data_IF_511803099568
#
_entry.id   IF_511803099568
#
_cell.length_a   1.000
_cell.length_b   1.000
_cell.length_c   1.000
_cell.angle_alpha   90.00
_cell.angle_beta   90.00
_cell.angle_gamma   90.00
#
_symmetry.space_group_name_H-M   'P 1'
#
loop_
_entity.id
_entity.type
_entity.pdbx_description
1 polymer ?
#
# COMPACT_ATOMS: atom_id res chain seq x y z
N UNK A 1 2.66 -7.94 4.87
CA UNK A 1 1.82 -6.55 4.86
C UNK A 1 2.79 -5.72 3.81
N UNK A 2 2.03 -4.57 3.35
CA UNK A 2 2.88 -3.68 2.54
C UNK A 2 3.20 -2.51 3.54
N UNK A 3 3.80 -1.78 3.09
CA UNK A 3 4.13 -0.16 3.94
C UNK A 3 3.86 0.62 2.65
N UNK A 4 2.29 1.42 2.29
CA UNK A 4 2.34 2.19 1.69
C UNK A 4 2.51 3.45 1.80
N UNK A 5 3.44 4.37 1.40
CA UNK A 5 3.87 5.83 0.93
C UNK A 5 2.76 6.42 0.19
N UNK A 6 2.66 8.10 0.65
CA UNK A 6 2.50 8.86 -0.10
C UNK A 6 3.16 9.60 -1.07
N UNK A 7 2.71 10.27 -2.15
CA UNK A 7 3.71 10.76 -3.22
C UNK A 7 4.81 11.29 -2.56
N UNK A 8 4.92 12.26 -1.50
CA UNK A 8 6.18 12.84 -0.63
C UNK A 8 7.31 12.02 0.47
N UNK A 9 6.47 10.77 0.32
CA UNK A 9 7.08 9.35 0.79
C UNK A 9 6.65 9.76 2.41
N UNK A 10 5.74 10.20 2.72
CA UNK A 10 5.26 10.19 4.36
C UNK A 10 4.26 9.08 4.49
N UNK A 11 4.53 8.30 5.21
CA UNK A 11 3.74 7.25 5.76
C UNK A 11 2.25 7.61 6.16
N UNK A 12 1.56 6.70 4.63
CA UNK A 12 0.46 6.80 4.67
C UNK A 12 -0.27 5.74 5.44
N UNK A 13 -0.40 4.34 4.88
CA UNK A 13 -0.93 3.39 6.36
C UNK A 13 -0.15 2.08 5.76
N UNK A 14 -0.31 0.93 6.69
CA UNK A 14 -0.03 -0.56 6.10
C UNK A 14 -1.33 -1.06 5.94
N UNK A 15 -1.22 -1.98 4.58
CA UNK A 15 -2.31 -2.32 3.60
C UNK A 15 -1.57 -4.20 3.42
N UNK A 16 -3.10 -4.78 3.18
CA UNK A 16 -2.62 -5.97 3.15
C UNK A 16 -1.96 -6.71 1.41
N UNK A 17 -1.28 -7.49 1.59
CA UNK A 17 -0.61 -7.85 -0.14
C UNK A 17 -1.34 -7.93 -0.87
N UNK A 18 -2.65 -8.35 -1.05
CA UNK A 18 -3.63 -7.95 -2.08
C UNK A 18 -3.91 -6.71 -2.41
N UNK A 19 -4.26 -6.10 -1.34
CA UNK A 19 -4.41 -4.56 -2.02
C UNK A 19 -3.14 -4.01 -2.67
N UNK A 20 -1.94 -4.35 -1.91
CA UNK A 20 -0.84 -3.60 -2.79
C UNK A 20 -0.47 -4.39 -4.38
N UNK A 21 -0.84 -5.38 -4.57
CA UNK A 21 -1.21 -5.94 -6.01
C UNK A 21 -1.86 -5.42 -6.56
N UNK A 22 -3.00 -5.22 -6.21
CA UNK A 22 -4.28 -4.58 -7.14
C UNK A 22 -3.91 -2.81 -7.15
N UNK A 23 -3.34 -2.27 -6.44
CA UNK A 23 -2.84 -1.11 -6.89
C UNK A 23 -1.61 -1.02 -7.57
N UNK A 24 -0.85 -1.84 -7.80
CA UNK A 24 0.04 -1.97 -8.85
C UNK A 24 -0.49 -2.03 -9.88
N UNK A 25 -0.90 -3.25 -10.10
CA UNK A 25 -1.76 -3.77 -11.36
C UNK A 25 -2.53 -2.97 -11.64
N UNK A 26 -3.12 -1.20 -11.08
CA UNK A 26 -3.89 -0.59 -11.07
C UNK A 26 -2.94 0.83 -11.81
N UNK A 27 -1.82 0.24 -11.87
CA UNK A 27 -0.79 1.94 -12.26
C UNK A 27 -0.50 2.92 -11.34
N UNK A 28 -0.90 2.19 -10.02
CA UNK A 28 -1.33 4.00 -8.88
C UNK A 28 -0.05 4.31 -8.14
N UNK A 29 0.55 2.91 -8.42
CA UNK A 29 1.78 2.68 -6.94
C UNK A 29 3.47 2.67 -7.88
N UNK A 30 4.30 3.04 -7.11
CA UNK A 30 5.34 2.74 -7.60
C UNK A 30 6.06 1.44 -6.60
N UNK A 31 6.78 0.34 -6.71
CA UNK A 31 7.18 0.25 -5.61
C UNK A 31 8.74 0.02 -5.79
N UNK A 32 9.04 0.32 -4.27
CA UNK A 32 10.37 0.68 -3.82
C UNK A 32 11.15 -0.10 -3.48
N UNK A 33 11.00 -1.55 -2.41
CA UNK A 33 11.34 -2.81 -2.23
C UNK A 33 10.69 -3.44 -2.22
N UNK A 34 10.84 -4.63 -2.25
CA UNK A 34 10.22 -6.31 -2.11
C UNK A 34 10.66 -6.87 -0.99
N UNK A 35 10.04 -8.23 -0.87
CA UNK A 35 10.66 -8.95 0.45
C UNK A 35 11.56 -10.23 -0.38
N UNK A 36 11.55 -10.86 0.56
CA UNK A 36 12.91 -11.94 -0.46
C UNK A 36 11.48 -13.01 -0.84
N UNK A 37 10.15 -12.65 -0.35
CA UNK A 37 9.10 -14.35 -0.47
C UNK A 37 8.57 -13.59 -1.85
N UNK A 38 8.14 -14.62 -2.71
CA UNK A 38 7.66 -14.38 -3.83
C UNK A 38 6.46 -15.27 -3.89
N UNK A 39 5.32 -14.37 -4.42
CA UNK A 39 3.52 -14.70 -4.49
C UNK A 39 3.53 -15.56 -5.77
N UNK A 40 3.14 -16.77 -5.82
CA UNK A 40 2.93 -17.61 -6.97
C UNK A 40 1.07 -17.79 -7.44
N UNK A 41 1.07 -16.96 -8.63
CA UNK A 41 -0.60 -17.47 -9.31
C UNK A 41 -0.27 -18.95 -9.88
N UNK A 42 -1.41 -19.60 -11.00
CA UNK A 42 -1.75 -20.36 -11.55
C UNK A 42 -0.81 -20.69 -12.67
N UNK A 43 -0.02 -19.09 -13.25
CA UNK A 43 0.58 -19.24 -14.56
C UNK A 43 1.87 -17.96 -14.00
N UNK A 44 1.33 -17.32 -13.34
CA UNK A 44 2.91 -16.61 -12.90
C UNK A 44 3.33 -16.35 -11.54
N UNK A 45 4.37 -15.70 -11.34
CA UNK A 45 4.99 -15.65 -10.15
C UNK A 45 5.76 -13.91 -10.26
N UNK A 46 5.61 -13.54 -8.72
CA UNK A 46 5.79 -12.57 -9.44
C UNK A 46 6.47 -11.66 -7.41
N UNK A 47 7.78 -11.35 -7.36
CA UNK A 47 7.94 -10.66 -5.52
C UNK A 47 6.71 -9.64 -4.96
N UNK A 48 7.22 -10.05 -4.18
CA UNK A 48 6.22 -9.32 -2.76
C UNK A 48 6.71 -8.25 -2.38
N UNK A 49 5.52 -7.25 -2.56
CA UNK A 49 5.82 -5.35 -2.54
C UNK A 49 5.96 -5.35 -1.08
N UNK A 50 7.38 -4.98 -0.50
CA UNK A 50 7.07 -4.77 0.87
C UNK A 50 6.61 -3.20 0.94
N UNK A 51 7.03 -2.51 0.22
CA UNK A 51 7.12 -0.86 0.50
C UNK A 51 6.87 -0.24 -1.26
N UNK A 52 5.48 0.50 -0.66
CA UNK A 52 5.52 1.60 -2.31
C UNK A 52 4.84 2.77 -1.69
N UNK A 53 4.89 3.07 -3.16
CA UNK A 53 5.00 4.68 -3.00
C UNK A 53 3.54 5.07 -4.50
N UNK A 54 2.82 6.03 -3.82
CA UNK A 54 1.14 6.61 -4.71
C UNK A 54 2.40 7.70 -5.68
N UNK A 55 1.59 7.34 -6.91
CA UNK A 55 2.34 8.17 -7.69
C UNK A 55 1.28 9.80 -7.92
N UNK A 56 0.34 9.52 -7.27
CA UNK A 56 -0.24 10.89 -6.67
C UNK A 56 -0.71 10.97 -5.59
N UNK A 57 -0.93 12.36 -4.66
CA UNK A 57 -0.52 12.90 -3.38
C UNK A 57 -2.19 13.03 -3.00
N UNK A 58 -2.29 12.40 -1.99
CA UNK A 58 -3.60 11.79 -1.40
C UNK A 58 -3.73 12.79 -0.10
N UNK A 59 -4.40 13.74 0.35
CA UNK A 59 -4.88 14.33 1.64
C UNK A 59 -5.57 13.23 2.06
N UNK A 60 -4.47 12.43 3.51
CA UNK A 60 -5.23 11.86 4.24
C UNK A 60 -6.70 12.75 4.99
N UNK A 61 -7.91 12.13 5.15
CA UNK A 61 -8.93 12.98 5.33
C UNK A 61 -9.05 12.42 6.72
N UNK A 62 -8.92 13.27 8.00
CA UNK A 62 -9.22 13.10 8.73
C UNK A 62 -10.48 12.34 10.11
N UNK A 63 -11.13 11.41 8.92
CA UNK A 63 -12.49 10.71 9.64
C UNK A 63 -12.03 9.27 10.71
N UNK A 64 -10.68 9.14 10.71
CA UNK A 64 -10.30 7.99 11.04
C UNK A 64 -9.91 8.01 12.54
N UNK A 65 -10.14 9.70 13.01
CA UNK A 65 -9.65 9.73 14.50
C UNK A 65 -10.93 10.72 15.03
N UNK A 66 -11.86 10.67 14.83
CA UNK A 66 -13.08 10.91 15.30
C UNK A 66 -13.75 9.81 16.37
N UNK A 67 -13.23 9.63 17.19
CA UNK A 67 -13.21 8.53 18.17
C UNK A 67 -14.45 9.65 18.90
N UNK A 68 -15.80 9.25 18.94
CA UNK A 68 -17.10 9.75 19.68
C UNK A 68 -17.13 9.42 21.15
N UNK A 69 -16.28 10.33 22.06
CA UNK A 69 -16.35 10.25 23.56
C UNK A 69 -17.67 10.21 23.87
N UNK A 70 -18.56 9.00 24.11
CA UNK A 70 -20.09 9.32 24.94
C UNK A 70 -20.02 9.88 26.01
N UNK A 71 -20.78 10.43 26.79
CA UNK A 71 -20.39 10.98 27.99
C UNK A 71 -21.40 9.57 28.75
#
# INVERSE_FOLDING_TARGET
MTLLLNATYEPLRVVQWQKAVTLLCQGKVEVLEFYDRDIRGVSISFKLPSVMRLLKVVKLKSNHRAVKFSR
#
